data_IF_229426534600
#
_entry.id   IF_229426534600
#
_cell.length_a   1.000
_cell.length_b   1.000
_cell.length_c   1.000
_cell.angle_alpha   90.00
_cell.angle_beta   90.00
_cell.angle_gamma   90.00
#
_symmetry.space_group_name_H-M   'P 1'
#
loop_
_entity.id
_entity.type
_entity.pdbx_description
1 polymer ?
#
# COMPACT_ATOMS: atom_id res chain seq x y z
N UNK A 1 -33.94 -15.18 21.15
CA UNK A 1 -32.84 -15.50 22.92
C UNK A 1 -31.54 -16.00 22.27
N UNK A 2 -30.60 -15.36 21.26
CA UNK A 2 -29.41 -14.45 22.03
C UNK A 2 -28.66 -15.21 22.82
N UNK A 3 -27.50 -16.31 22.16
CA UNK A 3 -26.56 -16.52 23.17
C UNK A 3 -25.26 -16.05 22.28
N UNK A 4 -24.99 -14.74 22.69
CA UNK A 4 -23.18 -14.71 22.33
C UNK A 4 -22.58 -15.67 22.98
N UNK A 5 -21.65 -15.84 21.91
CA UNK A 5 -20.25 -16.31 22.47
C UNK A 5 -19.17 -15.61 22.32
N UNK A 6 -18.65 -15.61 23.64
CA UNK A 6 -17.74 -14.09 24.15
C UNK A 6 -16.37 -14.20 22.83
N UNK A 7 -16.26 -12.97 22.32
CA UNK A 7 -15.16 -12.72 21.69
C UNK A 7 -13.03 -13.24 22.07
N UNK A 8 -13.27 -13.43 23.52
CA UNK A 8 -11.84 -13.60 24.28
C UNK A 8 -11.66 -14.99 23.82
N UNK A 9 -11.65 -15.99 23.24
CA UNK A 9 -11.53 -17.26 23.26
C UNK A 9 -10.21 -17.42 21.37
N UNK A 10 -10.87 -16.34 20.56
CA UNK A 10 -10.12 -16.24 19.34
C UNK A 10 -9.08 -15.79 19.53
N UNK A 11 -8.43 -14.76 20.69
CA UNK A 11 -7.35 -13.74 20.72
C UNK A 11 -6.50 -14.60 21.24
N UNK A 12 -6.35 -15.94 21.79
CA UNK A 12 -5.41 -16.60 22.24
C UNK A 12 -4.59 -17.64 20.91
N UNK A 13 -5.70 -17.80 20.09
CA UNK A 13 -4.94 -18.94 18.98
C UNK A 13 -4.51 -18.12 18.20
N UNK A 14 -4.47 -17.04 18.12
CA UNK A 14 -4.04 -16.32 16.69
C UNK A 14 -2.51 -15.61 16.84
N UNK A 15 -1.78 -15.01 18.26
CA UNK A 15 -0.64 -14.57 18.49
C UNK A 15 0.28 -15.90 18.27
N UNK A 16 -0.40 -17.45 18.97
CA UNK A 16 0.64 -18.10 18.50
C UNK A 16 0.84 -19.10 17.39
N UNK A 17 -0.04 -18.81 16.35
CA UNK A 17 0.22 -18.85 14.84
C UNK A 17 1.24 -17.85 14.44
N UNK A 18 1.13 -16.49 14.76
CA UNK A 18 1.85 -15.88 14.19
C UNK A 18 3.46 -16.03 14.72
N UNK A 19 3.45 -16.38 16.29
CA UNK A 19 4.96 -16.94 17.20
C UNK A 19 5.30 -18.26 16.38
N UNK A 20 4.27 -19.32 16.08
CA UNK A 20 4.87 -20.10 15.14
C UNK A 20 5.21 -19.89 13.87
N UNK A 21 4.83 -19.03 12.91
CA UNK A 21 5.66 -18.23 11.67
C UNK A 21 7.06 -17.77 12.08
N UNK A 22 7.06 -17.14 13.16
CA UNK A 22 8.32 -16.86 13.61
C UNK A 22 9.41 -17.76 13.62
N UNK A 23 9.07 -19.14 14.58
CA UNK A 23 10.06 -19.72 14.48
C UNK A 23 9.99 -20.50 12.84
N UNK A 24 9.31 -20.53 12.60
CA UNK A 24 9.60 -21.14 10.84
C UNK A 24 9.80 -20.30 9.96
N UNK A 25 10.21 -18.77 10.01
CA UNK A 25 10.60 -17.84 9.47
C UNK A 25 9.63 -17.53 8.10
N UNK A 26 8.25 -17.95 8.25
CA UNK A 26 7.16 -18.04 6.67
C UNK A 26 6.47 -16.45 7.37
N UNK A 27 7.03 -15.41 7.05
CA UNK A 27 6.09 -14.42 7.61
C UNK A 27 5.59 -13.72 5.80
N UNK A 28 5.92 -14.25 4.95
CA UNK A 28 5.22 -13.46 3.56
C UNK A 28 4.10 -14.34 2.74
N UNK A 29 2.89 -15.25 3.23
CA UNK A 29 1.83 -15.67 3.08
C UNK A 29 1.04 -14.73 2.89
N UNK A 30 -0.08 -14.55 1.97
CA UNK A 30 -0.84 -13.41 1.83
C UNK A 30 -1.96 -13.76 3.11
N UNK A 31 -1.74 -14.70 3.79
CA UNK A 31 -2.83 -15.49 5.27
C UNK A 31 -1.84 -15.21 5.83
N UNK A 32 -0.74 -14.69 6.11
CA UNK A 32 -0.31 -14.42 7.56
C UNK A 32 -1.01 -13.39 8.23
N UNK A 33 -1.93 -12.63 8.15
CA UNK A 33 -2.48 -11.34 8.49
C UNK A 33 -3.93 -11.69 8.34
N UNK A 34 -4.28 -12.85 7.77
CA UNK A 34 -5.67 -12.86 7.73
C UNK A 34 -6.95 -12.72 8.55
N UNK A 35 -6.06 -13.30 10.19
CA UNK A 35 -6.54 -13.03 11.54
C UNK A 35 -7.21 -11.58 11.41
N UNK A 36 -6.70 -10.63 11.05
CA UNK A 36 -6.89 -9.05 11.48
C UNK A 36 -8.02 -8.98 10.70
N UNK A 37 -8.95 -8.72 11.58
CA UNK A 37 -10.35 -8.06 10.34
C UNK A 37 -10.85 -7.03 11.26
N UNK A 38 -11.71 -6.10 10.72
CA UNK A 38 -12.14 -4.74 11.30
C UNK A 38 -12.52 -5.19 13.23
N UNK A 39 -13.40 -6.08 13.12
CA UNK A 39 -13.76 -7.10 14.66
C UNK A 39 -12.41 -7.07 15.63
N UNK A 40 -11.52 -7.53 15.09
CA UNK A 40 -10.03 -7.92 16.24
C UNK A 40 -9.27 -7.09 15.80
N UNK A 41 -9.39 -5.73 14.75
CA UNK A 41 -8.20 -5.07 15.00
C UNK A 41 -8.50 -3.42 15.74
N UNK A 42 -7.54 -3.38 16.61
CA UNK A 42 -7.51 -2.54 17.54
C UNK A 42 -6.17 -1.78 18.46
N UNK A 43 -5.95 -0.55 18.47
CA UNK A 43 -4.80 -0.15 18.82
C UNK A 43 -3.51 -0.56 19.39
N UNK A 44 -4.24 -1.99 20.30
CA UNK A 44 -3.47 -2.38 21.11
C UNK A 44 -3.02 -3.87 20.15
N UNK A 45 -3.67 -4.34 19.90
CA UNK A 45 -3.28 -5.33 18.60
C UNK A 45 -2.12 -4.89 17.71
N UNK A 46 -2.30 -3.78 16.94
CA UNK A 46 -1.27 -3.10 16.19
C UNK A 46 -0.41 -2.61 17.05
N UNK A 47 -0.40 -2.21 18.15
CA UNK A 47 1.06 -2.40 18.93
C UNK A 47 1.45 -3.14 19.14
N UNK A 48 0.60 -4.46 19.51
CA UNK A 48 1.35 -6.05 19.73
C UNK A 48 2.04 -6.43 18.40
N UNK A 49 1.64 -5.98 17.08
CA UNK A 49 1.79 -6.30 15.86
C UNK A 49 3.30 -5.89 15.45
N UNK A 50 3.37 -4.29 15.73
CA UNK A 50 4.36 -3.78 15.28
C UNK A 50 5.81 -4.14 16.52
N UNK A 51 5.77 -4.52 17.80
CA UNK A 51 6.46 -4.96 18.89
C UNK A 51 6.73 -6.48 18.14
N UNK A 52 6.04 -7.08 17.72
CA UNK A 52 6.46 -8.85 17.13
C UNK A 52 7.07 -8.60 15.76
N UNK A 53 6.74 -7.76 15.13
CA UNK A 53 7.76 -7.25 13.92
C UNK A 53 9.01 -6.81 14.14
N UNK A 54 8.99 -6.07 15.54
CA UNK A 54 10.42 -5.59 15.41
C UNK A 54 11.42 -6.53 16.11
N UNK A 55 10.81 -7.75 16.60
CA UNK A 55 11.71 -8.44 17.01
C UNK A 55 12.61 -9.53 15.70
N UNK A 56 11.95 -9.41 14.81
CA UNK A 56 12.33 -10.38 13.35
C UNK A 56 13.65 -9.51 12.79
N UNK A 57 14.47 -10.97 12.30
CA UNK A 57 15.36 -9.94 11.94
C UNK A 57 15.28 -9.23 10.82
N UNK A 58 16.74 -7.95 11.14
CA UNK A 58 16.85 -6.92 10.03
C UNK A 58 16.43 -7.27 8.74
N UNK A 59 16.03 -6.74 7.81
CA UNK A 59 16.29 -6.96 6.15
C UNK A 59 14.53 -7.55 5.72
N UNK A 60 15.09 -8.71 4.77
CA UNK A 60 14.22 -8.48 3.70
C UNK A 60 12.90 -9.54 4.40
N UNK A 61 12.79 -9.98 5.46
CA UNK A 61 11.66 -10.78 6.06
C UNK A 61 10.90 -9.71 6.78
N UNK A 62 11.37 -8.76 7.85
CA UNK A 62 11.28 -8.00 8.59
C UNK A 62 10.07 -7.05 7.40
N UNK A 63 10.75 -6.82 6.42
CA UNK A 63 10.58 -6.12 5.85
C UNK A 63 8.90 -6.16 4.76
N UNK A 64 8.96 -7.71 4.29
CA UNK A 64 7.72 -8.52 3.76
C UNK A 64 6.74 -8.33 4.78
N UNK A 65 7.02 -8.79 6.17
CA UNK A 65 5.89 -9.18 7.22
C UNK A 65 5.42 -7.38 7.33
N UNK A 66 5.97 -6.55 7.16
CA UNK A 66 5.05 -5.00 7.17
C UNK A 66 4.50 -4.95 5.74
N UNK A 67 5.05 -4.77 4.61
CA UNK A 67 4.11 -5.04 3.65
C UNK A 67 2.74 -5.48 3.64
N UNK A 68 3.01 -7.24 3.74
CA UNK A 68 1.94 -7.73 4.13
C UNK A 68 0.66 -7.02 4.90
N UNK A 69 1.05 -7.09 6.47
CA UNK A 69 0.20 -5.99 7.41
C UNK A 69 -0.51 -4.83 6.73
N UNK A 70 0.21 -3.95 5.46
CA UNK A 70 0.00 -2.61 5.55
C UNK A 70 -0.79 -2.97 4.31
N UNK A 71 -0.60 -4.38 3.56
CA UNK A 71 -1.74 -4.70 2.83
C UNK A 71 -2.98 -5.33 2.80
N UNK A 72 -2.89 -6.23 4.27
CA UNK A 72 -4.04 -6.33 5.30
C UNK A 72 -5.06 -5.44 5.32
N UNK A 73 -4.50 -3.86 6.19
CA UNK A 73 -5.39 -3.10 6.56
C UNK A 73 -5.79 -2.21 5.43
N UNK A 74 -5.00 -2.02 4.44
CA UNK A 74 -6.02 -1.67 3.09
C UNK A 74 -6.83 -2.42 2.63
N UNK A 75 -6.93 -3.79 2.61
CA UNK A 75 -7.56 -4.66 2.10
C UNK A 75 -9.24 -4.07 3.29
N UNK A 76 -8.87 -3.55 4.52
CA UNK A 76 -9.79 -3.38 5.56
C UNK A 76 -10.32 -2.15 5.18
N UNK A 77 -9.48 -1.20 4.19
CA UNK A 77 -9.62 0.43 4.07
C UNK A 77 -9.43 1.25 5.47
N UNK A 78 -8.55 0.47 5.77
CA UNK A 78 -7.83 1.09 7.28
C UNK A 78 -6.52 1.70 6.79
N UNK A 79 -6.43 2.78 6.04
CA UNK A 79 -5.62 3.70 5.11
C UNK A 79 -4.44 4.40 6.63
N UNK A 80 -5.37 5.14 7.43
CA UNK A 80 -4.21 5.77 8.53
C UNK A 80 -3.55 4.94 9.34
N UNK A 81 -4.34 3.68 9.35
CA UNK A 81 -3.22 2.79 10.33
C UNK A 81 -2.37 2.17 9.16
N UNK A 82 -2.39 1.80 7.90
CA UNK A 82 -1.26 1.47 7.27
C UNK A 82 -0.51 2.61 6.97
N UNK A 83 -0.50 3.94 7.11
CA UNK A 83 0.28 4.99 7.15
C UNK A 83 0.78 4.57 8.51
N UNK A 84 0.49 4.66 9.59
CA UNK A 84 1.32 4.79 10.81
C UNK A 84 2.33 3.67 10.77
N UNK A 85 2.08 2.50 10.41
CA UNK A 85 3.12 1.64 10.36
C UNK A 85 4.03 1.90 9.28
N UNK A 86 3.83 2.82 8.50
CA UNK A 86 5.02 2.92 7.16
C UNK A 86 5.70 4.08 8.02
N UNK A 87 5.21 5.10 8.81
CA UNK A 87 5.86 5.91 9.60
C UNK A 87 6.56 5.67 10.85
N UNK A 88 6.39 4.48 11.11
CA UNK A 88 7.30 3.59 12.28
C UNK A 88 8.27 3.13 11.25
N UNK A 89 8.31 2.41 10.11
CA UNK A 89 9.44 1.78 9.89
C UNK A 89 10.36 2.85 9.52
N UNK A 90 9.68 4.36 8.70
CA UNK A 90 10.63 4.84 8.54
C UNK A 90 11.38 5.64 9.82
N UNK A 91 10.96 6.04 11.10
CA UNK A 91 11.67 6.56 12.00
C UNK A 91 12.77 5.34 12.50
N UNK A 92 12.00 4.33 12.87
CA UNK A 92 12.67 2.85 13.30
C UNK A 92 13.86 2.22 12.62
N UNK A 93 14.14 2.57 11.50
CA UNK A 93 15.36 1.37 10.66
C UNK A 93 16.02 2.30 9.96
N UNK A 94 17.26 2.61 10.15
CA UNK A 94 18.41 2.77 9.34
C UNK A 94 19.36 1.79 8.98
N UNK A 95 18.57 0.56 8.96
CA UNK A 95 19.53 -0.39 8.50
C UNK A 95 18.76 -1.67 7.95
N UNK A 96 18.01 -1.74 7.37
CA UNK A 96 17.01 -2.70 6.29
C UNK A 96 15.90 -2.88 5.92
N UNK A 97 14.95 -2.24 6.71
CA UNK A 97 13.27 -2.30 6.52
C UNK A 97 12.68 -0.77 6.26
N UNK A 98 13.81 -0.07 5.51
CA UNK A 98 13.07 1.23 4.76
C UNK A 98 11.88 0.79 4.17
N UNK A 99 10.62 1.85 3.69
CA UNK A 99 9.93 1.93 2.92
C UNK A 99 10.06 2.22 1.85
N UNK A 100 9.52 1.56 0.67
CA UNK A 100 9.61 1.38 -0.98
C UNK A 100 8.23 1.48 -1.51
N UNK A 101 8.59 1.41 -3.01
CA UNK A 101 7.22 1.41 -3.78
C UNK A 101 6.12 0.21 -3.55
N UNK A 102 6.79 -0.81 -2.88
CA UNK A 102 5.99 -1.67 -2.92
C UNK A 102 5.47 -1.48 -1.70
N UNK A 103 5.43 -1.04 -0.71
CA UNK A 103 5.08 -0.17 0.52
C UNK A 103 4.18 0.46 0.30
N UNK A 104 4.11 1.49 -0.27
CA UNK A 104 3.52 2.58 -0.64
C UNK A 104 1.85 2.14 -1.44
N UNK A 105 2.27 1.45 -2.77
CA UNK A 105 1.18 0.83 -3.49
C UNK A 105 0.03 0.60 -2.87
N UNK A 106 -0.10 -0.12 -2.17
CA UNK A 106 -1.32 -0.46 -1.76
C UNK A 106 -2.40 0.63 -1.44
N UNK A 107 -1.85 1.17 -0.58
CA UNK A 107 -2.32 2.77 -0.05
C UNK A 107 -2.56 3.49 -1.24
N UNK A 108 -1.54 4.20 -2.09
CA UNK A 108 -1.70 4.69 -2.66
C UNK A 108 -3.07 4.07 -4.10
N UNK A 109 -3.04 3.07 -4.12
CA UNK A 109 -3.96 2.06 -4.96
C UNK A 109 -5.78 2.46 -4.93
N UNK A 110 -5.60 2.51 -2.50
CA UNK A 110 -6.86 2.59 -2.47
C UNK A 110 -7.07 4.23 -2.94
N UNK A 111 -6.25 5.35 -2.34
CA UNK A 111 -6.86 6.42 -2.15
C UNK A 111 -7.02 7.25 -3.72
N UNK A 112 -6.33 6.24 -4.82
CA UNK A 112 -6.75 6.11 -5.99
C UNK A 112 -8.41 6.14 -6.50
N UNK A 113 -8.52 5.05 -6.23
CA UNK A 113 -9.51 4.54 -6.61
C UNK A 113 -10.91 5.07 -5.65
N UNK A 114 -10.93 5.55 -4.33
CA UNK A 114 -11.62 6.37 -3.69
C UNK A 114 -11.40 8.44 -3.89
N UNK A 115 -11.00 8.72 -5.28
CA UNK A 115 -10.60 9.68 -5.95
C UNK A 115 -10.07 10.69 -5.04
N UNK A 116 -9.78 10.03 -3.59
CA UNK A 116 -8.67 10.87 -2.94
C UNK A 116 -7.40 11.45 -3.40
N UNK A 117 -7.31 12.54 -4.38
CA UNK A 117 -6.15 13.14 -4.48
C UNK A 117 -5.33 13.54 -3.41
N UNK A 118 -5.86 14.33 -3.01
CA UNK A 118 -5.57 15.09 -1.91
C UNK A 118 -5.19 14.56 -0.74
N UNK A 119 -5.88 13.31 -0.32
CA UNK A 119 -4.98 12.60 0.80
C UNK A 119 -3.89 11.68 0.36
N UNK A 120 -4.02 11.42 -1.18
CA UNK A 120 -3.08 10.62 -1.73
C UNK A 120 -1.43 11.77 -1.51
N UNK A 121 -1.66 12.66 -2.14
CA UNK A 121 -0.55 13.85 -1.75
C UNK A 121 -0.07 14.11 -0.16
N UNK A 122 -1.21 13.97 0.67
CA UNK A 122 -0.91 14.37 1.80
C UNK A 122 0.10 13.03 1.83
N UNK A 123 -0.27 11.69 1.97
CA UNK A 123 0.63 10.67 1.65
C UNK A 123 1.72 10.14 1.34
N UNK A 124 2.21 10.75 -0.44
CA UNK A 124 3.15 10.77 -0.78
C UNK A 124 3.86 12.03 -0.41
N UNK A 125 3.70 13.04 -0.32
CA UNK A 125 4.37 14.51 0.10
C UNK A 125 4.75 14.59 1.69
N UNK A 126 3.86 13.58 2.69
CA UNK A 126 3.46 14.16 4.07
C UNK A 126 4.56 15.10 4.69
N UNK A 127 3.80 15.67 4.11
CA UNK A 127 5.24 17.36 4.56
C UNK A 127 5.46 16.94 5.93
N UNK A 128 6.73 17.31 6.28
CA UNK A 128 7.56 17.47 7.20
C UNK A 128 6.59 17.91 8.08
N UNK A 129 6.39 16.65 9.21
CA UNK A 129 6.62 17.28 10.83
C UNK A 129 7.30 18.05 10.81
N UNK A 130 7.30 19.26 11.47
CA UNK A 130 8.19 20.66 12.28
C UNK A 130 9.64 19.99 12.39
N UNK A 131 9.99 18.84 12.13
CA UNK A 131 11.56 17.99 12.33
C UNK A 131 11.76 17.87 10.83
N UNK A 132 11.54 18.30 9.68
CA UNK A 132 12.14 18.70 8.26
C UNK A 132 12.55 16.90 7.58
N UNK A 133 12.20 16.27 8.18
CA UNK A 133 12.17 14.13 8.08
C UNK A 133 11.85 13.64 6.87
N UNK A 134 11.96 13.73 5.53
CA UNK A 134 11.29 13.47 4.56
C UNK A 134 11.03 11.77 4.81
N UNK A 135 9.98 10.94 4.45
CA UNK A 135 9.98 9.33 4.62
C UNK A 135 10.91 8.30 3.73
N UNK A 136 11.09 9.51 2.71
CA UNK A 136 12.00 9.22 1.86
C UNK A 136 12.83 10.47 1.09
N UNK A 137 13.95 9.83 0.47
CA UNK A 137 14.76 10.63 -0.59
C UNK A 137 13.84 11.15 -1.69
N UNK A 138 13.81 12.04 -1.94
CA UNK A 138 12.75 12.92 -3.60
C UNK A 138 13.70 12.27 -4.48
N UNK A 139 14.75 11.57 -4.69
CA UNK A 139 15.33 10.58 -5.74
C UNK A 139 14.57 9.37 -5.99
N UNK A 140 14.17 8.82 -4.59
CA UNK A 140 13.78 7.28 -4.32
C UNK A 140 11.67 7.66 -4.73
N UNK A 141 11.44 8.58 -4.43
CA UNK A 141 9.87 9.36 -4.72
C UNK A 141 10.04 9.23 -6.31
N UNK A 142 10.80 9.92 -6.94
CA UNK A 142 10.49 9.29 -8.46
C UNK A 142 10.53 7.98 -8.94
N UNK A 143 11.76 7.69 -8.82
CA UNK A 143 11.18 5.99 -9.25
C UNK A 143 10.25 5.19 -8.57
N UNK A 144 9.49 5.67 -7.28
CA UNK A 144 7.95 4.70 -6.76
C UNK A 144 6.80 5.55 -7.89
N UNK A 145 6.95 6.83 -8.35
CA UNK A 145 5.65 7.13 -8.90
C UNK A 145 5.85 6.41 -10.17
N UNK A 146 7.51 6.19 -10.81
CA UNK A 146 7.31 5.82 -12.30
C UNK A 146 7.07 3.99 -11.70
N UNK A 147 6.98 3.27 -11.07
CA UNK A 147 6.73 2.17 -11.07
C UNK A 147 5.40 1.90 -10.37
N UNK A 148 4.98 2.89 -9.68
CA UNK A 148 3.14 3.03 -9.76
C UNK A 148 2.69 3.31 -10.90
N UNK A 149 3.03 4.35 -11.82
CA UNK A 149 2.17 4.66 -13.17
C UNK A 149 2.57 3.33 -14.23
N UNK A 150 3.54 2.85 -14.24
CA UNK A 150 3.99 1.67 -15.12
C UNK A 150 3.20 0.44 -14.71
N UNK A 151 2.76 -0.06 -13.14
CA UNK A 151 1.89 -1.00 -12.97
C UNK A 151 0.52 -0.66 -12.78
N UNK A 152 0.15 0.40 -12.63
CA UNK A 152 -1.42 0.65 -13.09
C UNK A 152 -1.67 0.72 -14.28
N UNK A 153 -0.77 1.16 -15.24
CA UNK A 153 -0.85 1.23 -16.60
C UNK A 153 -1.15 -0.53 -17.23
N UNK A 154 0.19 -1.04 -17.19
CA UNK A 154 0.03 -2.69 -17.24
C UNK A 154 -1.31 -3.00 -16.27
N UNK A 155 -1.98 -2.90 -15.34
CA UNK A 155 -3.64 -3.07 -15.05
C UNK A 155 -4.63 -2.48 -15.75
N UNK A 156 -4.28 -1.92 -16.49
CA UNK A 156 -5.39 -1.02 -17.11
C UNK A 156 -6.28 -0.17 -16.63
N UNK A 157 -5.73 0.04 -15.56
CA UNK A 157 -6.06 1.46 -14.72
C UNK A 157 -5.61 2.75 -14.83
N UNK A 158 -5.74 3.02 -16.17
CA UNK A 158 -5.23 4.44 -16.35
C UNK A 158 -5.51 5.72 -15.76
N UNK A 159 -7.18 5.75 -15.25
CA UNK A 159 -7.57 6.77 -14.33
C UNK A 159 -6.57 7.33 -13.21
N UNK A 160 -6.06 6.05 -12.66
CA UNK A 160 -5.09 5.64 -11.57
C UNK A 160 -3.44 6.06 -11.53
N UNK A 161 -3.27 6.06 -13.02
CA UNK A 161 -1.53 6.26 -13.54
C UNK A 161 -2.09 7.83 -13.71
N UNK A 162 -3.20 8.30 -14.09
CA UNK A 162 -3.15 9.75 -14.69
C UNK A 162 -3.39 10.64 -13.15
N UNK A 163 -3.79 10.14 -12.24
CA UNK A 163 -4.10 10.82 -11.01
C UNK A 163 -2.85 10.72 -10.71
N UNK A 164 -1.80 9.58 -10.47
CA UNK A 164 -0.23 9.87 -9.94
C UNK A 164 0.42 10.80 -10.59
N UNK A 165 0.39 10.85 -12.25
CA UNK A 165 0.76 11.78 -12.95
C UNK A 165 0.27 13.67 -12.48
N UNK A 166 -0.87 13.29 -12.28
CA UNK A 166 -1.08 14.99 -12.19
C UNK A 166 -0.55 15.39 -10.58
N UNK A 167 -0.32 14.39 -9.59
CA UNK A 167 0.11 14.86 -8.56
C UNK A 167 1.93 14.99 -9.08
N UNK A 168 2.27 13.89 -9.78
CA UNK A 168 3.56 14.86 -10.14
C UNK A 168 3.92 15.93 -10.70
N UNK A 169 2.83 16.52 -11.31
CA UNK A 169 2.79 17.85 -12.35
C UNK A 169 2.72 18.85 -11.57
N UNK A 170 2.00 18.90 -10.54
CA UNK A 170 1.07 19.88 -9.64
C UNK A 170 2.66 20.30 -8.48
N UNK A 171 3.47 18.81 -7.76
CA UNK A 171 4.26 18.84 -7.02
C UNK A 171 6.00 19.19 -7.73
N UNK A 172 5.96 19.85 -9.22
CA UNK A 172 7.38 20.06 -10.00
C UNK A 172 8.20 18.71 -9.57
N UNK A 173 7.71 17.55 -9.59
CA UNK A 173 8.35 16.24 -9.76
C UNK A 173 8.67 16.11 -11.66
N UNK A 174 9.90 15.93 -11.98
CA UNK A 174 10.10 15.82 -13.40
C UNK A 174 9.91 14.34 -13.41
N UNK A 175 8.92 14.40 -14.64
CA UNK A 175 8.35 12.89 -15.41
C UNK A 175 9.20 12.57 -16.11
N UNK A 176 9.05 11.21 -15.87
CA UNK A 176 10.10 10.39 -17.20
C UNK A 176 9.53 9.81 -18.23
N UNK A 177 10.68 10.13 -19.27
CA UNK A 177 9.93 9.70 -20.65
C UNK A 177 9.43 8.78 -20.54
N UNK A 178 9.65 7.40 -19.94
CA UNK A 178 9.20 6.71 -19.93
C UNK A 178 7.77 6.42 -19.81
N UNK A 179 7.66 6.91 -18.10
CA UNK A 179 5.97 7.65 -17.97
C UNK A 179 4.86 7.95 -18.69
N UNK A 180 5.57 9.10 -19.49
CA UNK A 180 5.08 9.62 -20.13
C UNK A 180 4.66 8.27 -21.84
N UNK A 181 5.21 8.16 -22.58
CA UNK A 181 5.04 6.57 -23.05
C UNK A 181 4.17 5.88 -22.81
N UNK A 182 4.22 5.30 -21.51
CA UNK A 182 3.14 4.23 -20.62
C UNK A 182 1.66 5.09 -20.94
N UNK A 183 1.87 6.07 -20.09
CA UNK A 183 0.31 6.63 -20.37
C UNK A 183 -0.51 6.48 -21.38
N UNK A 184 0.43 7.16 -22.34
CA UNK A 184 0.09 7.46 -23.87
C UNK A 184 -0.70 6.29 -24.61
N UNK A 185 0.13 5.12 -24.38
CA UNK A 185 -0.24 3.77 -24.64
C UNK A 185 -1.30 3.26 -23.72
N UNK A 186 -1.81 3.70 -22.31
CA UNK A 186 -2.61 3.18 -21.52
C UNK A 186 -3.71 3.51 -22.40
N UNK A 187 -3.98 5.17 -22.75
CA UNK A 187 -5.30 5.56 -23.29
C UNK A 187 -5.35 5.08 -24.82
N UNK A 188 -4.31 5.00 -25.57
CA UNK A 188 -4.48 4.20 -27.20
C UNK A 188 -5.19 3.26 -26.83
N UNK A 189 -5.17 2.43 -26.11
CA UNK A 189 -5.64 0.98 -25.83
C UNK A 189 -6.74 1.32 -24.86
N UNK A 190 -7.07 2.03 -23.57
CA UNK A 190 -8.72 2.69 -23.58
C UNK A 190 -9.86 2.72 -24.71
N UNK A 191 -9.00 3.78 -25.77
CA UNK A 191 -9.81 4.56 -27.09
C UNK A 191 -9.82 3.28 -28.16
N UNK A 192 -8.91 2.23 -28.12
CA UNK A 192 -9.47 1.24 -29.26
C UNK A 192 -10.47 0.11 -28.32
N UNK A 193 -10.42 -0.23 -27.37
CA UNK A 193 -11.34 -0.70 -26.28
C UNK A 193 -12.32 -0.20 -26.39
N UNK A 194 -12.94 1.31 -26.56
CA UNK A 194 -14.25 1.66 -26.24
C UNK A 194 -14.62 2.12 -28.50
N UNK A 195 -13.56 2.23 -28.93
CA UNK A 195 -13.66 1.96 -30.23
C UNK A 195 -14.76 0.65 -30.53
N UNK A 196 -13.90 -0.78 -30.28
CA UNK A 196 -14.89 -2.01 -30.63
C UNK A 196 -15.84 -2.42 -29.87
N UNK A 197 -16.51 -1.78 -28.82
CA UNK A 197 -17.43 -1.75 -28.36
C UNK A 197 -18.53 -1.40 -28.57
N UNK A 198 -18.03 0.09 -29.14
CA UNK A 198 -18.76 1.05 -29.99
C UNK A 198 -19.34 0.26 -30.89
N UNK A 199 -18.45 -0.18 -32.37
CA UNK A 199 -18.61 -0.87 -33.45
C UNK A 199 -19.77 -1.58 -33.21
N UNK A 200 -19.36 -2.81 -32.27
CA UNK A 200 -20.12 -4.13 -31.99
C UNK A 200 -21.41 -3.93 -32.14
N UNK A 201 -22.06 -2.70 -30.92
CA UNK A 201 -23.05 -2.16 -31.09
C UNK A 201 -24.17 -1.67 -31.96
N UNK A 202 -23.36 -1.36 -33.00
CA UNK A 202 -23.87 -0.76 -34.09
C UNK A 202 -23.91 -1.66 -35.45
N UNK A 203 -23.55 -2.98 -35.19
CA UNK A 203 -23.55 -4.08 -36.42
C UNK A 203 -24.55 -5.31 -35.93
N UNK A 204 -25.53 -4.59 -34.90
CA UNK A 204 -26.44 -5.49 -34.44
C UNK A 204 -27.91 -4.85 -35.03
#
# INVERSE_FOLDING_TARGET
>A
MLLEAPATSMLSATPSTLYKRIQDNCFNTKSTFDFVTDETFSSSLLNHLLQTLSTLNRGVIRKNAFDSLITRLCKLQRVDDALHIIEYMARTDAGGCRPSATTFYPVLNILTRQKAIDHARRVVWRESGSDGTQLLPRCTWLRTFDALVLGTCKVKKVDGAMMLVRMMVDDGVPILYSTHIFIIKGLLQMLQSAFWDLRCRFDD
#
